data_IF_840971014165
#
_entry.id   IF_840971014165
#
_cell.length_a   1.000
_cell.length_b   1.000
_cell.length_c   1.000
_cell.angle_alpha   90.00
_cell.angle_beta   90.00
_cell.angle_gamma   90.00
#
_symmetry.space_group_name_H-M   'P 1'
#
loop_
_entity.id
_entity.type
_entity.pdbx_description
1 polymer ?
#
# COMPACT_ATOMS: atom_id res chain seq x y z
N UNK A 1 -4.16 18.88 8.05
CA UNK A 1 -5.36 18.13 7.38
C UNK A 1 -5.59 17.12 8.10
N UNK A 2 -6.59 16.56 8.67
CA UNK A 2 -7.52 15.19 9.50
C UNK A 2 -8.16 14.22 7.87
N UNK A 3 -7.51 13.52 7.89
CA UNK A 3 -8.03 12.09 7.23
C UNK A 3 -9.36 11.50 8.48
N UNK A 4 -10.14 10.52 7.45
CA UNK A 4 -11.09 10.02 8.02
C UNK A 4 -10.85 8.74 8.26
N UNK A 5 -10.08 8.23 6.99
CA UNK A 5 -9.54 6.85 7.18
C UNK A 5 -7.73 6.88 6.77
N UNK A 6 -7.15 6.16 7.51
CA UNK A 6 -5.71 5.75 7.25
C UNK A 6 -5.44 5.14 5.50
N UNK A 7 -6.59 4.71 4.90
CA UNK A 7 -6.42 4.73 3.32
C UNK A 7 -6.61 5.79 2.95
N UNK A 8 -6.64 6.83 2.92
CA UNK A 8 -6.37 8.46 2.60
C UNK A 8 -5.31 8.30 2.15
N UNK A 9 -4.15 7.77 2.82
CA UNK A 9 -3.09 8.34 2.98
C UNK A 9 -2.12 7.69 2.15
N UNK A 10 -2.23 6.20 1.89
CA UNK A 10 -1.81 5.72 0.80
C UNK A 10 -1.00 6.32 -0.76
N UNK A 11 -0.34 6.52 -0.81
CA UNK A 11 0.04 6.85 -2.30
C UNK A 11 0.37 8.98 -2.61
N UNK A 12 0.46 9.23 -1.09
CA UNK A 12 0.47 11.01 -0.46
C UNK A 12 1.89 10.71 -0.11
N UNK A 13 2.87 9.83 -0.81
CA UNK A 13 4.40 10.05 -0.68
C UNK A 13 5.05 11.02 -1.15
N UNK A 14 6.19 12.30 -0.35
CA UNK A 14 6.61 13.63 -0.90
C UNK A 14 7.51 13.10 -2.56
N UNK A 15 7.59 13.97 -2.52
CA UNK A 15 8.59 13.75 -3.46
C UNK A 15 10.25 14.92 -2.64
N UNK A 16 10.97 14.22 -2.64
CA UNK A 16 12.45 14.78 -2.09
C UNK A 16 13.62 14.91 -3.36
N UNK A 17 13.91 16.37 -3.33
CA UNK A 17 15.12 16.83 -4.04
C UNK A 17 16.76 15.86 -3.77
N UNK A 18 17.14 15.39 -4.60
CA UNK A 18 18.34 15.43 -3.96
C UNK A 18 19.73 16.02 -4.05
N UNK A 19 20.38 16.83 -3.85
CA UNK A 19 20.61 17.99 -3.35
C UNK A 19 22.58 17.48 -3.74
N UNK A 20 23.33 16.52 -3.03
CA UNK A 20 24.59 16.36 -3.09
C UNK A 20 24.88 15.27 -3.94
N UNK A 21 24.41 13.93 -4.34
CA UNK A 21 24.16 12.95 -5.60
C UNK A 21 23.80 13.19 -6.85
N UNK A 22 23.46 14.78 -7.30
CA UNK A 22 22.83 14.93 -8.40
C UNK A 22 24.00 15.08 -9.35
N UNK A 23 24.45 14.90 -10.12
CA UNK A 23 25.29 16.07 -11.34
C UNK A 23 24.81 17.21 -11.38
N UNK A 24 25.53 17.93 -11.57
CA UNK A 24 25.83 19.46 -11.65
C UNK A 24 24.75 19.70 -13.19
N UNK A 25 23.53 20.46 -13.16
CA UNK A 25 22.28 21.04 -13.86
C UNK A 25 21.69 19.60 -14.31
N UNK A 26 21.66 19.00 -13.43
CA UNK A 26 20.60 18.04 -13.67
C UNK A 26 19.40 17.70 -12.01
N UNK A 27 18.59 17.99 -12.28
CA UNK A 27 17.26 18.14 -11.02
C UNK A 27 16.63 16.15 -10.94
N UNK A 28 17.26 15.90 -10.15
CA UNK A 28 17.23 14.35 -9.41
C UNK A 28 16.35 14.38 -8.09
N UNK A 29 15.11 13.77 -8.57
CA UNK A 29 13.84 13.36 -7.52
C UNK A 29 14.04 12.22 -7.06
N UNK A 30 13.66 11.78 -5.74
CA UNK A 30 12.73 10.58 -5.10
C UNK A 30 11.56 10.54 -4.42
N UNK A 31 10.47 9.72 -4.68
CA UNK A 31 10.11 9.09 -3.97
C UNK A 31 9.89 8.21 -3.10
N UNK A 32 10.67 8.52 -1.57
CA UNK A 32 10.58 7.42 -1.00
C UNK A 32 9.30 7.18 -0.09
N UNK A 33 8.74 5.68 -0.97
CA UNK A 33 7.55 5.16 -0.48
C UNK A 33 7.41 4.15 0.75
N UNK A 34 8.51 4.21 1.75
CA UNK A 34 8.43 3.82 3.13
C UNK A 34 7.54 4.79 3.42
N UNK A 35 7.20 6.10 3.02
CA UNK A 35 6.10 7.47 3.73
C UNK A 35 4.93 6.63 3.82
N UNK A 36 4.52 5.25 3.08
CA UNK A 36 3.34 5.11 2.99
C UNK A 36 2.86 4.47 4.42
N UNK A 37 1.38 4.37 4.69
CA UNK A 37 1.40 3.79 6.01
C UNK A 37 1.73 2.84 6.53
N UNK A 38 2.11 1.58 5.41
CA UNK A 38 2.33 0.19 6.12
C UNK A 38 4.02 0.43 5.61
N UNK A 39 4.32 1.12 5.01
CA UNK A 39 5.73 1.62 5.02
C UNK A 39 6.58 0.96 3.54
N UNK A 40 5.15 0.82 2.62
CA UNK A 40 6.13 0.35 1.42
C UNK A 40 5.22 0.80 0.05
N UNK A 41 5.61 0.56 -1.19
CA UNK A 41 5.12 1.03 -2.33
C UNK A 41 4.06 -0.41 -2.24
N UNK A 42 4.08 -1.06 -1.74
CA UNK A 42 3.06 -1.75 -1.43
C UNK A 42 1.78 -2.04 -1.27
N UNK A 43 1.45 -1.14 -0.53
CA UNK A 43 0.23 -0.44 0.15
C UNK A 43 -0.57 0.11 -1.00
N UNK A 44 0.38 0.55 -2.02
CA UNK A 44 -0.51 1.35 -3.30
C UNK A 44 -1.08 0.32 -4.01
N UNK A 45 -0.42 -1.32 -4.45
CA UNK A 45 -0.94 -2.30 -4.80
C UNK A 45 -1.88 -2.87 -3.90
N UNK A 46 -1.72 -3.02 -2.81
CA UNK A 46 -3.22 -3.62 -1.46
C UNK A 46 -4.52 -2.90 -1.67
N UNK A 47 -4.08 -1.70 -1.69
CA UNK A 47 -5.70 -0.54 -1.58
C UNK A 47 -6.09 -0.58 -3.24
N UNK A 48 -5.78 -0.78 -4.24
CA UNK A 48 -5.89 -0.60 -5.59
C UNK A 48 -6.96 -1.60 -5.89
N UNK A 49 -6.16 -3.09 -5.47
CA UNK A 49 -7.02 -4.45 -5.58
C UNK A 49 -8.24 -4.28 -4.75
N UNK A 50 -8.15 -4.39 -3.66
CA UNK A 50 -9.39 -4.46 -2.41
C UNK A 50 -10.23 -3.42 -2.95
N UNK A 51 -10.11 -2.16 -3.30
CA UNK A 51 -11.06 -1.04 -3.51
C UNK A 51 -11.71 -1.23 -4.97
N UNK A 52 -10.69 -2.01 -5.79
CA UNK A 52 -11.42 -2.18 -7.21
C UNK A 52 -12.28 -3.40 -6.63
N UNK A 53 -12.09 -4.57 -5.88
CA UNK A 53 -12.83 -5.16 -5.92
C UNK A 53 -14.25 -5.37 -5.00
N UNK A 54 -14.15 -4.48 -4.04
CA UNK A 54 -15.05 -3.79 -3.54
C UNK A 54 -16.00 -3.07 -4.47
N UNK A 55 -15.29 -1.90 -4.94
CA UNK A 55 -16.25 -1.29 -5.99
C UNK A 55 -17.31 -2.37 -6.89
N UNK A 56 -16.90 -3.21 -7.79
CA UNK A 56 -17.31 -4.44 -8.69
C UNK A 56 -17.93 -5.09 -7.81
N UNK A 57 -18.18 -5.38 -6.98
CA UNK A 57 -19.45 -6.35 -6.02
C UNK A 57 -18.33 -7.66 -5.97
N UNK A 58 -17.23 -7.97 -6.78
CA UNK A 58 -16.32 -9.04 -6.18
C UNK A 58 -15.86 -9.34 -5.21
N UNK A 59 -15.74 -8.83 -4.20
CA UNK A 59 -15.31 -8.59 -2.39
C UNK A 59 -16.55 -7.87 -1.31
N UNK A 60 -16.78 -8.89 -1.31
CA UNK A 60 -18.19 -8.07 0.20
C UNK A 60 -17.60 -8.38 1.61
N UNK A 61 -18.32 -7.43 2.20
CA UNK A 61 -18.02 -7.62 3.45
C UNK A 61 -18.00 -8.87 4.29
N UNK A 62 -17.48 -9.43 5.03
CA UNK A 62 -17.19 -10.76 5.68
C UNK A 62 -16.56 -11.62 4.46
N UNK A 63 -15.88 -11.95 3.14
CA UNK A 63 -15.41 -12.54 2.68
C UNK A 63 -14.28 -12.72 3.19
N UNK A 64 -13.27 -13.65 2.69
CA UNK A 64 -12.03 -13.76 3.00
C UNK A 64 -11.14 -13.40 2.34
N UNK A 65 -10.18 -12.83 2.10
CA UNK A 65 -9.08 -12.83 1.46
C UNK A 65 -7.69 -13.59 1.63
N UNK A 66 -7.87 -14.26 0.60
CA UNK A 66 -6.52 -15.34 0.68
C UNK A 66 -5.08 -14.94 -0.71
N UNK A 67 -3.66 -14.90 -0.19
CA UNK A 67 -3.04 -14.42 -0.91
C UNK A 67 -1.33 -15.22 -0.09
N UNK A 68 -1.12 -15.67 -1.46
CA UNK A 68 0.61 -16.23 -0.49
C UNK A 68 1.52 -15.08 -0.91
N UNK A 69 2.07 -14.86 0.12
CA UNK A 69 2.89 -13.82 0.47
C UNK A 69 4.36 -13.82 1.08
N UNK A 70 5.29 -13.45 0.53
CA UNK A 70 6.49 -13.67 1.65
C UNK A 70 6.94 -12.32 2.31
N UNK A 71 6.29 -11.26 1.98
CA UNK A 71 6.71 -9.69 2.71
C UNK A 71 5.83 -8.68 2.43
N UNK A 72 5.89 -7.32 1.91
CA UNK A 72 5.69 -6.68 1.76
C UNK A 72 3.71 -6.61 1.12
N UNK A 73 3.83 -7.24 0.00
CA UNK A 73 1.82 -7.52 -0.41
C UNK A 73 1.12 -8.22 0.90
N UNK A 74 1.57 -8.91 1.79
CA UNK A 74 0.69 -9.63 2.93
C UNK A 74 0.92 -8.70 3.62
N UNK A 75 2.30 -7.73 4.24
CA UNK A 75 1.67 -6.46 5.28
C UNK A 75 0.53 -5.80 4.60
N UNK A 76 0.63 -5.21 2.99
CA UNK A 76 -0.49 -4.42 2.46
C UNK A 76 -1.55 -4.65 2.26
N UNK A 77 -1.86 -5.53 2.07
CA UNK A 77 -3.23 -6.54 1.91
C UNK A 77 -3.74 -6.48 3.53
N UNK A 78 -2.92 -7.15 4.44
CA UNK A 78 -3.79 -7.12 6.10
C UNK A 78 -4.18 -5.91 6.24
N UNK A 79 -2.99 -4.74 6.15
CA UNK A 79 -3.57 -3.51 6.76
C UNK A 79 -4.65 -2.74 6.22
N UNK A 80 -4.86 -2.90 4.76
CA UNK A 80 -5.88 -2.05 4.02
C UNK A 80 -7.26 -3.36 4.19
N UNK A 81 -7.00 -4.58 4.40
CA UNK A 81 -7.96 -5.21 4.46
C UNK A 81 -8.65 -4.94 6.63
N UNK A 82 -8.02 -4.52 7.16
CA UNK A 82 -7.84 -4.45 8.48
C UNK A 82 -9.00 -3.42 8.81
N UNK A 83 -8.47 -2.17 7.53
CA UNK A 83 -8.97 -0.77 7.39
C UNK A 83 -10.43 -0.69 6.75
N UNK A 84 -10.98 -1.84 6.01
CA UNK A 84 -12.10 -2.04 5.43
C UNK A 84 -13.10 -3.96 6.48
N UNK A 85 -13.88 -3.87 6.07
CA UNK A 85 -14.81 -4.57 6.88
C UNK A 85 -14.48 -6.42 6.37
N UNK A 86 -13.52 -6.62 5.35
CA UNK A 86 -12.86 -7.48 4.89
C UNK A 86 -12.10 -8.58 5.64
N UNK A 87 -12.57 -10.27 5.94
CA UNK A 87 -11.27 -11.04 6.41
C UNK A 87 -10.10 -11.15 5.82
N UNK A 88 -9.49 -11.09 6.43
CA UNK A 88 -8.17 -11.76 6.01
C UNK A 88 -7.35 -12.80 6.33
N UNK A 89 -6.81 -13.65 5.62
CA UNK A 89 -6.34 -14.69 5.28
C UNK A 89 -5.15 -14.52 4.74
N UNK A 90 -3.78 -14.42 5.58
CA UNK A 90 -2.18 -14.53 4.28
C UNK A 90 -1.59 -15.72 5.14
N UNK A 91 -0.96 -16.29 3.92
CA UNK A 91 0.09 -17.48 3.86
C UNK A 91 1.35 -17.09 3.43
N UNK A 92 2.46 -16.50 4.60
CA UNK A 92 3.37 -16.95 4.00
C UNK A 92 4.19 -17.38 2.93
N UNK A 93 4.93 -17.31 2.45
CA UNK A 93 6.07 -18.26 1.17
C UNK A 93 6.96 -18.74 2.31
N UNK A 94 6.96 -20.24 2.61
CA UNK A 94 8.59 -20.63 3.10
C UNK A 94 9.20 -21.07 2.03
N UNK A 95 10.39 -20.65 2.29
CA UNK A 95 11.46 -21.22 1.60
C UNK A 95 12.44 -22.23 2.02
#
# INVERSE_FOLDING_TARGET
MIYSSILETVGNTPAVKINNLAPEGINLYVKPEFFNPASSVKDRLAFSIIDEAEKQGVLKPGQTVVEATSGNTGIGLAFVCAATVSYTHLRAHET
#
